data_IF_660048748478
#
_entry.id   IF_660048748478
#
_cell.length_a   1.000
_cell.length_b   1.000
_cell.length_c   1.000
_cell.angle_alpha   90.00
_cell.angle_beta   90.00
_cell.angle_gamma   90.00
#
_symmetry.space_group_name_H-M   'P 1'
#
loop_
_entity.id
_entity.type
_entity.pdbx_description
1 polymer ?
#
# COMPACT_ATOMS: atom_id res chain seq x y z
N UNK A 1 33.64 -8.54 -6.38
CA UNK A 1 32.57 -8.99 -6.92
C UNK A 1 31.53 -8.41 -5.84
N UNK A 2 30.58 -8.04 -6.82
CA UNK A 2 28.83 -7.75 -6.21
C UNK A 2 28.60 -9.26 -6.00
N UNK A 3 28.14 -9.46 -4.73
CA UNK A 3 27.34 -10.73 -4.55
C UNK A 3 26.42 -10.43 -5.41
N UNK A 4 26.22 -11.66 -5.81
CA UNK A 4 24.92 -11.99 -7.40
C UNK A 4 23.62 -12.77 -6.86
N UNK A 5 23.98 -12.53 -5.65
CA UNK A 5 22.59 -13.39 -5.20
C UNK A 5 23.07 -15.21 -4.75
N UNK A 6 22.05 -16.12 -3.98
CA UNK A 6 21.77 -16.82 -4.72
C UNK A 6 20.97 -17.93 -5.79
N UNK A 7 20.85 -18.87 -6.52
CA UNK A 7 20.06 -18.99 -7.24
C UNK A 7 19.59 -19.93 -7.15
N UNK A 8 18.51 -20.32 -6.99
CA UNK A 8 17.30 -21.38 -6.67
C UNK A 8 15.69 -20.80 -6.75
N UNK A 9 14.85 -22.13 -7.15
CA UNK A 9 13.89 -22.13 -7.49
C UNK A 9 13.34 -22.75 -6.17
N UNK A 10 12.51 -22.15 -5.28
CA UNK A 10 11.90 -22.68 -3.53
C UNK A 10 10.41 -23.20 -4.05
N UNK A 11 9.82 -24.28 -3.60
CA UNK A 11 8.85 -24.67 -3.44
C UNK A 11 8.81 -25.15 -1.69
N UNK A 12 7.68 -24.08 -1.25
CA UNK A 12 7.40 -24.12 0.03
C UNK A 12 6.15 -25.03 0.32
N UNK A 13 6.46 -26.17 0.32
CA UNK A 13 5.68 -27.21 0.54
C UNK A 13 4.98 -27.53 2.10
N UNK A 14 5.09 -27.06 3.09
CA UNK A 14 5.30 -27.21 4.66
C UNK A 14 4.58 -25.91 5.24
N UNK A 15 3.36 -26.45 5.92
CA UNK A 15 2.63 -25.39 6.61
C UNK A 15 3.82 -24.72 7.83
N UNK A 16 3.16 -23.30 8.71
CA UNK A 16 3.56 -22.74 9.91
C UNK A 16 5.08 -22.73 9.33
N UNK A 17 5.79 -22.51 8.11
CA UNK A 17 7.06 -22.53 7.46
C UNK A 17 7.60 -20.54 8.04
N UNK A 18 8.28 -20.25 8.50
CA UNK A 18 9.20 -19.26 8.29
C UNK A 18 10.52 -19.35 7.25
N UNK A 19 10.20 -18.33 6.59
CA UNK A 19 11.52 -18.09 5.76
C UNK A 19 11.97 -16.29 5.62
N UNK A 20 13.15 -16.40 6.81
CA UNK A 20 13.45 -14.45 6.91
C UNK A 20 15.25 -14.80 6.61
N UNK A 21 15.22 -13.51 6.02
CA UNK A 21 16.52 -13.05 5.78
C UNK A 21 16.66 -12.58 7.05
N UNK A 22 18.15 -12.66 7.41
CA UNK A 22 18.76 -12.01 8.70
C UNK A 22 19.29 -10.95 8.31
N UNK A 23 19.81 -10.08 6.91
CA UNK A 23 20.45 -9.01 6.22
C UNK A 23 19.53 -8.24 5.69
N UNK A 24 18.30 -8.33 5.75
CA UNK A 24 17.13 -7.72 5.20
C UNK A 24 17.32 -7.70 3.51
N UNK A 25 16.44 -7.47 3.02
CA UNK A 25 16.36 -7.82 1.22
C UNK A 25 17.29 -6.95 0.60
N UNK A 26 18.07 -5.86 0.98
CA UNK A 26 19.23 -5.41 0.55
C UNK A 26 20.51 -6.26 0.31
N UNK A 27 20.00 -7.35 1.44
CA UNK A 27 21.22 -8.20 1.06
C UNK A 27 21.08 -9.87 0.83
N UNK A 28 19.65 -10.15 1.06
CA UNK A 28 19.87 -11.29 0.93
C UNK A 28 18.73 -11.30 -0.74
N UNK A 29 19.63 -11.93 -1.93
CA UNK A 29 18.98 -11.32 -3.00
C UNK A 29 18.87 -13.49 -3.50
N UNK A 30 17.89 -13.61 -3.69
CA UNK A 30 17.09 -15.08 -4.40
C UNK A 30 17.01 -14.72 -5.98
N UNK A 31 17.53 -15.16 -6.88
CA UNK A 31 17.43 -15.12 -8.08
C UNK A 31 16.85 -16.84 -8.47
N UNK A 32 15.65 -16.40 -9.65
CA UNK A 32 15.73 -17.81 -10.22
C UNK A 32 16.75 -18.51 -11.10
N UNK A 33 16.79 -19.47 -10.40
CA UNK A 33 18.32 -20.71 -11.25
C UNK A 33 17.28 -21.35 -12.56
N UNK A 34 16.11 -21.38 -13.05
CA UNK A 34 14.97 -21.37 -13.84
C UNK A 34 14.27 -20.22 -13.55
N UNK A 35 14.27 -19.69 -15.13
CA UNK A 35 13.21 -18.31 -15.51
C UNK A 35 12.40 -18.88 -15.58
N UNK A 36 11.95 -19.52 -16.20
CA UNK A 36 10.14 -20.44 -16.16
C UNK A 36 9.96 -21.19 -14.98
N UNK A 37 10.53 -20.65 -13.74
CA UNK A 37 9.76 -21.07 -12.71
C UNK A 37 9.25 -19.57 -11.95
N UNK A 38 9.05 -20.36 -10.59
CA UNK A 38 8.71 -19.55 -9.63
C UNK A 38 9.46 -19.42 -8.95
N UNK A 39 10.10 -17.96 -7.79
CA UNK A 39 11.63 -18.34 -7.46
C UNK A 39 10.88 -18.66 -6.30
N UNK A 40 9.88 -18.23 -5.30
CA UNK A 40 9.08 -18.79 -4.46
C UNK A 40 7.59 -19.13 -4.70
N UNK A 41 7.63 -20.64 -4.72
CA UNK A 41 6.40 -20.84 -4.70
C UNK A 41 5.66 -21.56 -3.47
N UNK A 42 4.91 -20.95 -3.46
CA UNK A 42 4.50 -21.16 -1.41
C UNK A 42 2.81 -22.13 -2.06
N UNK A 43 2.84 -23.19 -1.18
CA UNK A 43 1.71 -24.27 -1.50
C UNK A 43 1.36 -24.67 0.02
N UNK A 44 1.47 -23.94 0.40
CA UNK A 44 0.58 -24.16 2.41
C UNK A 44 0.51 -22.63 2.88
N UNK A 45 -0.70 -23.21 4.04
CA UNK A 45 -0.80 -22.06 4.96
C UNK A 45 0.32 -21.71 5.87
N UNK A 46 -0.04 -20.72 6.27
CA UNK A 46 0.92 -20.20 7.90
C UNK A 46 2.21 -20.00 7.36
N UNK A 47 2.36 -19.83 5.76
CA UNK A 47 3.82 -19.53 5.54
C UNK A 47 4.55 -17.99 5.61
N UNK A 48 5.49 -17.67 5.98
CA UNK A 48 5.95 -16.53 6.72
C UNK A 48 7.24 -16.23 5.53
N UNK A 49 7.45 -15.54 4.81
CA UNK A 49 8.50 -14.84 3.88
C UNK A 49 8.54 -13.47 4.37
N UNK A 50 9.91 -13.29 3.99
CA UNK A 50 10.46 -11.61 4.59
C UNK A 50 11.83 -11.58 4.49
N UNK A 51 12.09 -10.31 3.91
CA UNK A 51 13.30 -9.80 3.73
C UNK A 51 14.41 -10.06 2.85
N UNK A 52 13.63 -10.92 1.68
CA UNK A 52 14.32 -11.00 0.44
C UNK A 52 13.91 -9.88 -0.98
N UNK A 53 15.49 -10.04 -1.39
CA UNK A 53 14.91 -9.50 -2.87
C UNK A 53 14.85 -10.74 -4.09
N UNK A 54 13.70 -10.81 -4.36
CA UNK A 54 13.53 -11.83 -5.89
C UNK A 54 13.04 -11.29 -7.03
N UNK A 55 14.47 -12.22 -7.38
CA UNK A 55 14.74 -11.49 -9.13
C UNK A 55 14.57 -12.56 -10.45
N UNK A 56 14.44 -12.55 -11.28
CA UNK A 56 14.59 -13.21 -12.67
C UNK A 56 13.56 -14.38 -12.59
N UNK A 57 12.50 -14.56 -12.31
CA UNK A 57 11.62 -15.18 -12.76
C UNK A 57 10.82 -14.83 -13.97
N UNK A 58 11.01 -14.49 -15.07
CA UNK A 58 10.89 -13.80 -16.29
C UNK A 58 10.40 -14.17 -17.55
N UNK A 59 9.98 -15.53 -17.50
CA UNK A 59 8.79 -16.09 -18.81
C UNK A 59 7.29 -15.89 -17.87
N UNK A 60 6.84 -16.20 -18.79
CA UNK A 60 5.27 -15.26 -19.08
C UNK A 60 4.56 -16.72 -17.82
N UNK A 61 3.56 -16.04 -17.23
CA UNK A 61 3.13 -16.47 -15.97
C UNK A 61 3.91 -16.31 -14.44
N UNK A 62 5.35 -16.19 -14.78
CA UNK A 62 6.35 -16.43 -13.72
C UNK A 62 6.53 -15.82 -12.43
N UNK A 63 6.56 -15.95 -11.40
CA UNK A 63 6.43 -14.50 -10.29
C UNK A 63 7.98 -14.98 -9.17
N UNK A 64 8.01 -13.65 -8.91
CA UNK A 64 9.19 -13.88 -7.64
C UNK A 64 8.24 -14.59 -6.51
N UNK A 65 7.67 -14.44 -5.88
CA UNK A 65 6.44 -14.81 -5.35
C UNK A 65 5.34 -15.08 -5.68
N UNK A 66 5.01 -16.62 -5.80
CA UNK A 66 3.81 -17.07 -5.66
C UNK A 66 3.46 -17.96 -4.68
N UNK A 67 1.53 -16.98 -4.34
CA UNK A 67 0.97 -18.13 -3.56
C UNK A 67 -0.08 -18.74 -4.59
N UNK A 68 -0.20 -19.99 -4.13
CA UNK A 68 -1.15 -21.26 -5.16
C UNK A 68 -2.00 -22.00 -4.19
N UNK A 69 -3.12 -21.17 -4.07
CA UNK A 69 -3.96 -21.92 -3.10
C UNK A 69 -3.63 -21.75 -1.37
N UNK A 70 -2.84 -20.99 -1.22
CA UNK A 70 -2.42 -20.59 0.29
C UNK A 70 -3.25 -19.52 0.82
N UNK A 71 -3.66 -19.76 2.11
CA UNK A 71 -4.22 -19.32 3.17
C UNK A 71 -3.28 -18.65 4.17
N UNK A 72 -3.65 -17.71 5.18
CA UNK A 72 -3.31 -17.01 5.95
C UNK A 72 -1.37 -17.02 6.34
N UNK A 73 -0.99 -16.57 5.01
CA UNK A 73 0.41 -16.24 5.06
C UNK A 73 0.65 -14.92 4.96
N UNK A 74 1.86 -14.83 5.74
CA UNK A 74 2.44 -13.23 5.58
C UNK A 74 4.11 -13.33 4.52
N UNK A 75 3.56 -12.11 3.73
CA UNK A 75 4.82 -11.75 2.76
C UNK A 75 4.81 -10.69 3.60
N UNK A 76 6.11 -10.33 3.83
CA UNK A 76 6.48 -8.71 4.49
C UNK A 76 7.35 -8.63 4.01
N UNK A 77 8.17 -7.03 4.08
CA UNK A 77 9.93 -6.29 3.78
C UNK A 77 10.43 -7.27 2.22
N UNK A 78 9.40 -7.70 1.84
CA UNK A 78 10.23 -8.01 0.21
C UNK A 78 10.39 -7.27 -0.91
N UNK A 79 11.65 -7.39 -1.87
CA UNK A 79 11.66 -6.76 -2.90
C UNK A 79 11.18 -7.42 -4.16
N UNK A 80 10.38 -7.68 -4.70
CA UNK A 80 10.26 -8.86 -6.07
C UNK A 80 9.96 -7.71 -7.01
N UNK A 81 11.20 -7.95 -7.23
CA UNK A 81 11.81 -6.59 -8.56
C UNK A 81 11.97 -8.08 -10.13
N UNK A 82 12.06 -7.25 -11.22
CA UNK A 82 12.54 -7.94 -12.38
C UNK A 82 12.30 -9.43 -12.89
N UNK A 83 10.74 -9.39 -12.59
CA UNK A 83 9.67 -10.48 -12.71
C UNK A 83 9.03 -10.38 -14.07
N UNK A 84 8.40 -11.42 -14.56
CA UNK A 84 7.14 -11.03 -14.88
C UNK A 84 6.03 -10.99 -13.89
N UNK A 85 5.96 -11.27 -12.97
CA UNK A 85 4.83 -11.14 -11.81
C UNK A 85 5.73 -10.85 -10.70
N UNK A 86 5.82 -9.57 -10.06
CA UNK A 86 6.43 -9.56 -8.80
C UNK A 86 5.74 -10.41 -7.38
N UNK A 87 4.79 -10.27 -7.01
CA UNK A 87 3.67 -11.29 -6.32
C UNK A 87 2.70 -11.34 -7.04
N UNK A 88 2.61 -12.95 -6.75
CA UNK A 88 1.10 -13.50 -7.49
C UNK A 88 0.61 -14.45 -6.78
N UNK A 89 -0.56 -14.21 -6.44
CA UNK A 89 -1.79 -15.06 -5.48
C UNK A 89 -2.76 -15.27 -6.33
N UNK A 90 -2.95 -16.80 -6.83
CA UNK A 90 -4.05 -17.63 -7.20
C UNK A 90 -4.82 -18.27 -6.27
N UNK A 91 -6.34 -18.31 -6.80
CA UNK A 91 -7.16 -18.77 -5.45
C UNK A 91 -6.46 -18.53 -4.08
N UNK A 92 -5.79 -17.84 -3.66
CA UNK A 92 -5.45 -17.68 -2.12
C UNK A 92 -5.69 -16.33 -1.18
N UNK A 93 -6.44 -16.74 -0.29
CA UNK A 93 -7.40 -16.03 0.81
C UNK A 93 -6.75 -15.72 1.81
N UNK A 94 -7.16 -14.77 2.49
CA UNK A 94 -7.00 -14.58 4.05
C UNK A 94 -5.36 -14.43 4.25
N UNK A 95 -4.85 -13.91 3.32
CA UNK A 95 -3.13 -13.33 3.61
C UNK A 95 -2.57 -12.12 3.77
N UNK A 96 -1.61 -11.76 4.14
CA UNK A 96 -1.69 -10.41 4.64
C UNK A 96 0.39 -10.37 3.81
N UNK A 97 0.06 -8.86 2.97
CA UNK A 97 0.69 -8.19 2.28
C UNK A 97 1.72 -6.83 3.25
N UNK A 98 2.38 -6.92 3.63
CA UNK A 98 3.24 -5.56 4.17
C UNK A 98 4.37 -5.29 3.96
N UNK A 99 4.04 -4.06 3.33
CA UNK A 99 6.12 -3.41 3.12
C UNK A 99 6.69 -3.88 2.23
N UNK A 100 6.09 -4.51 1.03
CA UNK A 100 6.56 -5.03 0.14
C UNK A 100 6.97 -4.12 -1.14
N UNK A 101 7.66 -4.29 -1.96
CA UNK A 101 8.12 -3.64 -2.77
C UNK A 101 8.34 -4.51 -4.54
N UNK A 102 7.54 -3.94 -5.37
CA UNK A 102 7.00 -5.13 -6.43
C UNK A 102 7.56 -4.33 -7.65
N UNK A 103 8.52 -4.18 -8.29
CA UNK A 103 9.04 -2.80 -9.16
C UNK A 103 9.60 -3.51 -10.34
N UNK A 104 9.56 -2.95 -11.41
CA UNK A 104 9.77 -3.60 -12.85
C UNK A 104 9.75 -5.01 -13.57
N UNK A 105 8.39 -4.76 -13.14
CA UNK A 105 7.38 -6.22 -13.58
C UNK A 105 6.70 -6.38 -14.56
N UNK A 106 6.08 -7.12 -15.32
CA UNK A 106 4.88 -7.30 -16.06
C UNK A 106 3.24 -6.50 -15.63
N UNK A 107 3.51 -7.64 -13.92
CA UNK A 107 2.45 -7.46 -13.29
C UNK A 107 3.35 -7.07 -11.35
N UNK A 108 3.01 -5.78 -11.28
CA UNK A 108 3.77 -5.99 -9.78
C UNK A 108 2.97 -6.40 -8.65
N UNK A 109 1.93 -6.35 -8.23
CA UNK A 109 0.75 -7.62 -6.87
C UNK A 109 0.18 -7.91 -8.08
N UNK A 110 -0.39 -9.13 -7.57
CA UNK A 110 -1.52 -9.56 -8.37
C UNK A 110 -2.64 -10.73 -7.60
N UNK A 111 -3.90 -10.29 -7.82
CA UNK A 111 -4.36 -10.61 -6.99
C UNK A 111 -5.64 -11.81 -8.19
N UNK A 112 -5.57 -12.89 -8.14
CA UNK A 112 -6.37 -13.52 -9.47
C UNK A 112 -7.35 -14.30 -7.88
N UNK A 113 -8.44 -14.09 -8.48
CA UNK A 113 -9.18 -15.24 -7.70
C UNK A 113 -9.21 -15.17 -5.96
N UNK A 114 -8.55 -14.01 -5.29
CA UNK A 114 -8.08 -14.40 -3.90
C UNK A 114 -8.32 -13.07 -3.09
N UNK A 115 -9.55 -14.01 -2.21
CA UNK A 115 -10.24 -12.96 -1.40
C UNK A 115 -10.08 -12.58 -0.01
N UNK A 116 -10.48 -11.28 0.59
CA UNK A 116 -10.27 -11.02 1.99
C UNK A 116 -8.92 -11.10 2.35
N UNK A 117 -7.65 -10.84 2.12
CA UNK A 117 -6.68 -10.58 1.73
C UNK A 117 -6.61 -8.95 2.34
N UNK A 118 -5.13 -8.62 3.06
CA UNK A 118 -4.51 -7.43 3.25
C UNK A 118 -3.45 -6.82 2.92
N UNK A 119 -3.37 -6.04 2.25
CA UNK A 119 -2.58 -5.24 1.54
C UNK A 119 -2.00 -3.95 2.17
N UNK A 120 -0.67 -3.51 2.99
CA UNK A 120 -0.82 -2.50 3.81
C UNK A 120 0.97 -1.75 3.23
N UNK A 121 1.20 -0.73 2.91
CA UNK A 121 2.53 0.03 2.92
C UNK A 121 3.11 -0.76 1.48
N UNK A 122 2.47 -1.81 0.56
CA UNK A 122 3.15 -1.89 -0.39
C UNK A 122 3.67 -0.99 -1.39
N UNK A 123 4.38 -0.68 -2.52
CA UNK A 123 4.98 -0.04 -3.40
C UNK A 123 5.16 -1.02 -4.72
N UNK A 124 3.98 -1.21 -5.74
CA UNK A 124 4.16 -1.27 -6.82
C UNK A 124 4.90 -0.41 -7.73
N UNK A 125 5.52 -0.36 -8.35
CA UNK A 125 6.35 0.90 -9.61
C UNK A 125 6.92 0.45 -10.58
N UNK A 126 6.84 1.19 -11.99
CA UNK A 126 7.63 0.76 -13.20
C UNK A 126 7.21 -0.57 -13.93
N UNK A 127 6.01 -1.00 -13.51
CA UNK A 127 5.04 -2.04 -13.51
C UNK A 127 4.01 -1.57 -15.63
N UNK A 128 3.46 -2.65 -15.95
CA UNK A 128 2.57 -2.41 -16.85
C UNK A 128 1.23 -2.48 -16.24
N UNK A 129 0.89 -3.41 -15.07
CA UNK A 129 -0.17 -3.28 -14.11
C UNK A 129 0.72 -3.29 -12.79
N UNK A 130 0.33 -2.57 -12.17
CA UNK A 130 1.01 -1.95 -10.76
C UNK A 130 0.36 -3.03 -9.75
N UNK A 131 -0.99 -2.68 -8.95
CA UNK A 131 -1.91 -3.77 -8.34
C UNK A 131 -3.01 -3.75 -9.09
N UNK A 132 -3.25 -5.13 -8.93
CA UNK A 132 -4.04 -5.77 -10.09
C UNK A 132 -5.52 -6.82 -8.96
N UNK A 133 -6.01 -6.59 -8.77
CA UNK A 133 -7.66 -7.76 -8.36
C UNK A 133 -8.51 -7.78 -9.70
N UNK A 134 -8.05 -9.13 -9.95
CA UNK A 134 -9.04 -10.10 -10.58
C UNK A 134 -9.61 -10.95 -9.89
N UNK A 135 -11.36 -10.52 -9.98
CA UNK A 135 -12.21 -11.21 -9.36
C UNK A 135 -11.87 -12.15 -7.84
N UNK A 136 -11.56 -10.81 -7.51
CA UNK A 136 -11.04 -10.63 -5.71
C UNK A 136 -11.69 -10.15 -5.34
N UNK A 137 -12.26 -10.08 -3.95
CA UNK A 137 -13.05 -9.54 -3.54
C UNK A 137 -12.97 -9.43 -1.79
N UNK A 138 -13.76 -8.57 -1.27
CA UNK A 138 -13.55 -8.51 0.23
C UNK A 138 -11.75 -8.14 0.46
N UNK A 139 -11.17 -7.48 -0.11
CA UNK A 139 -9.53 -6.92 0.21
C UNK A 139 -9.95 -5.56 0.80
N UNK A 140 -8.33 -5.75 1.91
CA UNK A 140 -8.37 -4.34 2.34
C UNK A 140 -7.03 -3.81 1.33
N UNK A 141 -6.91 -2.55 1.22
CA UNK A 141 -5.82 -1.99 0.66
C UNK A 141 -5.38 -0.54 1.20
N UNK A 142 -4.65 -0.99 2.18
CA UNK A 142 -4.86 0.51 2.58
C UNK A 142 -2.68 1.37 2.61
N UNK A 143 -2.15 2.82 2.68
CA UNK A 143 -1.61 3.38 2.11
C UNK A 143 -0.73 2.15 1.44
N UNK A 144 -1.09 1.60 0.37
CA UNK A 144 -0.05 1.43 -0.69
C UNK A 144 0.13 2.42 -1.63
N UNK A 145 1.32 2.24 -2.67
CA UNK A 145 1.60 3.20 -3.76
C UNK A 145 1.98 2.47 -4.59
N UNK A 146 0.83 2.62 -5.45
CA UNK A 146 0.88 2.52 -7.47
C UNK A 146 1.38 3.55 -8.09
N UNK A 147 3.00 3.68 -8.47
CA UNK A 147 3.48 4.68 -9.61
C UNK A 147 4.29 4.30 -10.38
N UNK A 148 4.10 5.13 -11.68
CA UNK A 148 4.81 5.28 -12.75
C UNK A 148 4.50 3.78 -13.91
N UNK A 149 3.15 3.42 -13.39
CA UNK A 149 2.89 1.71 -14.03
C UNK A 149 1.88 2.25 -15.08
N UNK A 150 1.96 1.55 -16.19
CA UNK A 150 0.98 1.58 -16.84
C UNK A 150 -0.68 1.68 -16.24
N UNK A 151 -1.08 1.11 -15.60
CA UNK A 151 -1.81 1.21 -14.84
C UNK A 151 -1.62 0.84 -13.48
N UNK A 152 -2.01 2.23 -12.57
CA UNK A 152 -1.85 2.00 -11.04
C UNK A 152 -2.36 0.82 -10.34
N UNK A 153 -3.90 0.70 -9.63
CA UNK A 153 -4.68 0.24 -8.92
C UNK A 153 -5.80 -0.33 -10.01
N UNK A 154 -5.92 -1.71 -10.16
CA UNK A 154 -6.88 -1.89 -11.29
C UNK A 154 -7.36 -3.14 -10.39
N UNK A 155 -8.94 -3.01 -10.35
CA UNK A 155 -9.96 -3.66 -9.61
C UNK A 155 -11.11 -4.43 -10.94
N UNK A 156 -10.69 -5.80 -11.52
CA UNK A 156 -11.64 -6.45 -12.52
C UNK A 156 -12.07 -7.51 -11.92
N UNK A 157 -13.40 -7.12 -12.29
CA UNK A 157 -14.45 -8.05 -11.94
C UNK A 157 -14.67 -8.82 -9.81
N UNK A 158 -14.07 -7.35 -9.32
CA UNK A 158 -13.67 -7.46 -8.37
C UNK A 158 -14.60 -6.52 -6.98
N UNK A 159 -15.51 -7.06 -5.87
CA UNK A 159 -16.54 -6.42 -5.63
C UNK A 159 -15.83 -6.52 -3.85
N UNK A 160 -16.71 -5.21 -3.39
CA UNK A 160 -16.48 -5.28 -1.75
C UNK A 160 -15.05 -5.09 -1.27
N UNK A 161 -14.36 -4.43 -1.87
CA UNK A 161 -12.89 -3.99 -1.51
C UNK A 161 -13.06 -2.78 -0.93
N UNK A 162 -11.70 -2.56 0.10
CA UNK A 162 -11.78 -1.31 0.71
C UNK A 162 -10.76 -0.74 0.59
N UNK A 163 -10.31 0.32 0.05
CA UNK A 163 -9.12 0.80 -0.51
C UNK A 163 -9.10 2.49 0.30
N UNK A 164 -8.32 2.75 0.53
CA UNK A 164 -7.84 3.91 1.83
C UNK A 164 -6.64 4.53 1.89
N UNK A 165 -6.19 5.58 1.93
CA UNK A 165 -4.75 6.38 1.94
C UNK A 165 -4.25 6.16 0.79
N UNK A 166 -4.53 5.04 -0.10
CA UNK A 166 -3.54 4.97 -1.01
C UNK A 166 -2.98 5.96 -2.43
N UNK A 167 -1.89 5.70 -2.92
CA UNK A 167 -1.18 6.97 -3.64
C UNK A 167 -1.26 5.80 -4.82
N UNK A 168 -2.09 7.06 -5.64
CA UNK A 168 -1.70 5.96 -7.88
C UNK A 168 -1.17 7.07 -8.31
N UNK A 169 0.21 7.09 -8.78
CA UNK A 169 0.41 8.52 -9.28
C UNK A 169 1.18 8.42 -10.16
N UNK A 170 1.98 9.31 -11.30
CA UNK A 170 2.26 8.97 -12.36
C UNK A 170 2.05 7.94 -13.59
N UNK A 171 0.84 7.65 -13.48
CA UNK A 171 0.73 6.33 -14.17
C UNK A 171 0.19 6.92 -15.74
N UNK A 172 0.61 5.79 -16.84
CA UNK A 172 0.57 6.22 -18.14
C UNK A 172 -0.77 6.13 -18.48
N UNK A 173 -1.70 5.69 -17.95
CA UNK A 173 -2.99 5.26 -18.16
C UNK A 173 -3.98 5.58 -17.38
N UNK A 174 -4.37 4.58 -16.31
CA UNK A 174 -4.99 5.12 -15.48
C UNK A 174 -4.53 5.32 -14.32
N UNK A 175 -4.83 5.87 -12.81
CA UNK A 175 -4.88 5.70 -11.63
C UNK A 175 -5.31 4.99 -10.69
N UNK A 176 -6.30 5.03 -10.63
CA UNK A 176 -7.35 3.71 -10.32
C UNK A 176 -8.30 3.51 -10.95
N UNK A 177 -8.75 2.32 -11.13
CA UNK A 177 -9.91 1.92 -12.29
C UNK A 177 -10.49 0.63 -12.09
N UNK A 178 -11.82 0.66 -11.97
CA UNK A 178 -13.07 -0.20 -11.48
C UNK A 178 -13.68 -0.75 -12.86
N UNK A 179 -13.50 -1.58 -13.33
CA UNK A 179 -14.21 -2.02 -14.15
C UNK A 179 -15.04 -3.79 -14.01
N UNK A 180 -16.37 -3.72 -14.57
CA UNK A 180 -17.01 -4.47 -13.80
C UNK A 180 -17.16 -5.01 -12.11
N UNK A 181 -16.95 -3.98 -11.55
CA UNK A 181 -16.10 -4.20 -10.10
C UNK A 181 -17.84 -3.56 -9.03
N UNK A 182 -17.73 -3.67 -8.05
CA UNK A 182 -19.22 -3.10 -7.54
C UNK A 182 -18.89 -3.13 -6.01
N UNK A 183 -19.54 -2.03 -5.20
CA UNK A 183 -19.31 -2.50 -4.07
C UNK A 183 -18.36 -2.09 -3.15
N UNK A 184 -17.90 -1.61 -3.77
CA UNK A 184 -16.10 -1.00 -3.36
C UNK A 184 -15.89 0.61 -2.64
N UNK A 185 -15.48 0.53 -1.76
CA UNK A 185 -15.36 1.47 -0.98
C UNK A 185 -14.33 2.40 -1.46
N UNK A 186 -13.81 3.33 -1.45
CA UNK A 186 -12.64 4.48 -1.96
C UNK A 186 -12.92 5.40 -1.65
N UNK A 187 -12.01 6.05 -0.58
CA UNK A 187 -11.74 7.32 0.17
C UNK A 187 -10.23 7.66 0.77
N UNK A 188 -9.62 9.01 0.73
CA UNK A 188 -8.46 9.34 1.42
C UNK A 188 -7.33 8.95 0.43
N UNK A 189 -8.05 8.59 -1.03
CA UNK A 189 -6.75 8.09 -1.92
C UNK A 189 -6.12 9.54 -2.37
N UNK A 190 -4.70 9.31 -2.93
CA UNK A 190 -4.36 10.19 -3.72
C UNK A 190 -4.11 9.31 -5.16
N UNK A 191 -4.94 10.40 -5.98
CA UNK A 191 -4.56 10.27 -7.53
C UNK A 191 -3.97 11.30 -7.86
N UNK A 192 -2.48 11.39 -8.70
CA UNK A 192 -2.10 12.22 -9.08
C UNK A 192 -1.19 12.40 -10.42
N UNK A 193 -1.24 13.10 -11.04
CA UNK A 193 -0.68 12.84 -12.11
C UNK A 193 -0.61 11.66 -13.39
N UNK A 194 -1.97 11.17 -13.25
CA UNK A 194 -2.13 10.10 -14.05
C UNK A 194 -2.62 10.69 -15.40
N UNK A 195 -1.84 9.71 -16.54
CA UNK A 195 -2.13 10.98 -17.80
C UNK A 195 -3.10 10.65 -18.60
N UNK A 196 -4.05 9.98 -18.85
CA UNK A 196 -5.49 9.40 -19.34
C UNK A 196 -6.72 9.78 -17.88
N UNK A 197 -6.68 9.36 -17.04
CA UNK A 197 -7.59 9.82 -15.83
C UNK A 197 -6.46 9.35 -14.68
N UNK A 198 -7.32 10.15 -13.79
CA UNK A 198 -6.87 10.13 -12.39
C UNK A 198 -7.68 8.91 -11.96
N UNK A 199 -8.78 8.58 -12.34
CA UNK A 199 -10.08 7.57 -12.32
C UNK A 199 -10.93 6.92 -13.10
N UNK A 200 -11.18 5.92 -13.65
CA UNK A 200 -12.23 5.25 -14.44
C UNK A 200 -12.99 4.04 -13.37
N UNK A 201 -14.14 4.39 -13.78
CA UNK A 201 -15.40 3.44 -12.97
C UNK A 201 -16.65 3.33 -13.81
N UNK A 202 -16.45 1.83 -14.34
CA UNK A 202 -17.31 1.08 -14.89
C UNK A 202 -18.72 0.28 -14.67
N UNK A 203 -18.23 0.42 -12.98
CA UNK A 203 -19.01 -0.01 -11.73
C UNK A 203 -20.31 0.30 -11.38
N UNK A 204 -19.88 -0.20 -10.13
CA UNK A 204 -21.29 0.92 -8.85
C UNK A 204 -19.92 0.45 -7.83
N UNK A 205 -19.80 1.92 -7.64
CA UNK A 205 -18.29 1.93 -6.05
C UNK A 205 -18.82 2.79 -5.80
N UNK A 206 -18.27 3.14 -4.35
CA UNK A 206 -18.68 4.63 -3.53
C UNK A 206 -16.72 5.39 -3.23
N UNK A 207 -17.14 6.67 -3.94
CA UNK A 207 -15.76 7.01 -4.05
C UNK A 207 -15.51 8.24 -3.20
N UNK A 208 -16.48 8.03 -1.88
CA UNK A 208 -15.77 8.80 -0.44
C UNK A 208 -17.22 8.14 0.36
N UNK A 209 -17.08 8.61 1.49
CA UNK A 209 -17.52 8.17 2.64
C UNK A 209 -18.70 9.40 2.97
N UNK A 210 -19.65 9.66 3.92
CA UNK A 210 -20.41 10.53 3.98
C UNK A 210 -19.66 12.03 4.66
N UNK A 211 -18.91 12.60 4.80
CA UNK A 211 -17.77 13.76 5.27
C UNK A 211 -16.77 13.50 4.26
N UNK A 212 -16.09 12.69 3.41
CA UNK A 212 -14.81 12.60 2.76
C UNK A 212 -14.08 12.08 1.64
N UNK A 213 -14.00 12.27 0.44
CA UNK A 213 -13.92 11.55 -0.46
C UNK A 213 -11.96 11.23 -0.72
N UNK A 214 -11.64 11.92 -1.80
CA UNK A 214 -10.21 11.20 -2.37
C UNK A 214 -9.54 12.72 -3.20
N UNK A 215 -8.08 12.27 -3.01
CA UNK A 215 -7.61 14.07 -3.96
C UNK A 215 -7.58 13.38 -5.30
N UNK A 216 -7.62 14.33 -6.27
CA UNK A 216 -7.61 14.23 -7.91
C UNK A 216 -6.66 15.47 -8.39
N UNK A 217 -5.38 15.48 -9.17
CA UNK A 217 -4.71 16.37 -9.27
C UNK A 217 -5.62 17.55 -10.47
N UNK A 218 -6.18 17.16 -10.93
CA UNK A 218 -7.54 17.81 -12.28
C UNK A 218 -8.51 17.75 -11.34
N UNK A 219 -8.30 18.09 -9.96
CA UNK A 219 -9.93 18.70 -9.42
C UNK A 219 -9.08 20.69 -9.81
N UNK A 220 -11.12 20.41 -9.81
CA UNK A 220 -10.84 22.19 -10.81
C UNK A 220 -11.55 22.87 -9.58
N UNK A 221 -12.79 22.00 -9.07
CA UNK A 221 -13.99 23.00 -8.07
C UNK A 221 -13.56 24.05 -7.16
N UNK A 222 -14.54 24.22 -6.36
CA UNK A 222 -14.65 25.48 -4.76
C UNK A 222 -14.70 25.16 -3.98
N UNK A 223 -14.16 25.06 -3.12
CA UNK A 223 -13.92 25.28 -1.41
C UNK A 223 -14.58 26.57 -1.05
N UNK A 224 -16.00 26.81 -0.52
CA UNK A 224 -16.40 27.80 -0.19
C UNK A 224 -16.48 28.36 1.17
N UNK A 225 -16.26 27.22 2.38
CA UNK A 225 -16.14 27.20 3.47
C UNK A 225 -14.70 27.07 3.70
N UNK A 226 -13.87 26.62 3.34
CA UNK A 226 -12.38 26.52 3.44
C UNK A 226 -11.83 25.61 4.79
N UNK A 227 -13.12 24.56 4.50
CA UNK A 227 -12.30 23.34 5.40
C UNK A 227 -11.34 21.91 4.46
N UNK A 228 -10.83 22.56 3.38
CA UNK A 228 -10.54 21.28 2.65
C UNK A 228 -10.68 20.80 1.53
N UNK A 229 -12.02 20.52 1.63
CA UNK A 229 -12.98 19.64 1.08
C UNK A 229 -13.93 20.46 -0.14
N UNK A 230 -14.14 20.23 -1.21
CA UNK A 230 -14.66 20.44 -2.58
C UNK A 230 -15.90 20.89 -2.08
N UNK A 231 -16.75 21.93 -2.66
CA UNK A 231 -18.09 21.74 -2.43
C UNK A 231 -18.81 21.52 -4.13
N UNK A 232 -17.39 21.21 -5.10
CA UNK A 232 -18.03 21.03 -6.27
C UNK A 232 -17.88 19.34 -6.46
N UNK A 233 -18.87 18.37 -6.29
CA UNK A 233 -18.63 16.96 -6.83
C UNK A 233 -17.82 16.69 -8.04
N UNK A 234 -16.67 15.69 -8.05
CA UNK A 234 -16.07 14.73 -9.08
C UNK A 234 -16.53 13.86 -9.70
N UNK A 235 -17.32 14.11 -11.26
CA UNK A 235 -17.58 13.44 -12.00
C UNK A 235 -16.75 12.14 -11.76
N UNK A 236 -16.46 10.41 -12.05
CA UNK A 236 -15.77 9.60 -12.39
C UNK A 236 -15.83 9.01 -14.11
N UNK A 237 -15.32 9.26 -14.49
CA UNK A 237 -15.64 8.85 -15.88
C UNK A 237 -15.60 6.87 -16.21
N UNK A 238 -16.63 6.46 -17.01
CA UNK A 238 -16.79 4.96 -17.23
C UNK A 238 -18.56 5.23 -16.60
N UNK A 239 -19.17 5.54 -16.17
CA UNK A 239 -20.56 5.41 -16.00
C UNK A 239 -21.34 6.58 -14.96
N UNK A 240 -21.69 6.65 -14.07
CA UNK A 240 -22.32 7.68 -13.17
C UNK A 240 -21.76 7.70 -11.65
N UNK A 241 -20.94 6.95 -11.59
CA UNK A 241 -19.98 7.27 -10.11
C UNK A 241 -19.57 8.65 -9.59
N UNK A 242 -19.93 9.15 -8.58
CA UNK A 242 -19.05 10.42 -8.42
C UNK A 242 -18.51 10.64 -6.91
N UNK A 243 -17.58 11.15 -6.70
CA UNK A 243 -17.01 12.26 -5.38
C UNK A 243 -17.64 12.97 -4.93
N UNK A 244 -18.14 12.63 -3.84
CA UNK A 244 -19.14 13.83 -3.55
C UNK A 244 -18.53 15.20 -2.58
N UNK A 245 -17.12 14.40 -2.10
CA UNK A 245 -16.41 15.05 -0.97
C UNK A 245 -14.92 15.61 -1.81
N UNK A 246 -14.92 15.97 -2.87
CA UNK A 246 -13.51 15.60 -3.21
C UNK A 246 -12.04 16.35 -2.44
N UNK A 247 -10.77 16.17 -2.37
CA UNK A 247 -9.94 16.70 -1.30
C UNK A 247 -9.43 18.03 -1.55
N UNK A 248 -9.47 19.19 -1.32
CA UNK A 248 -8.86 20.26 -2.19
C UNK A 248 -6.56 19.92 -2.02
N UNK A 249 -6.59 19.39 -1.61
CA UNK A 249 -5.21 18.48 -1.05
C UNK A 249 -5.08 17.73 -0.96
N UNK A 250 -4.02 17.32 -1.42
CA UNK A 250 -3.47 15.66 -1.15
C UNK A 250 -3.70 15.02 0.13
N UNK A 251 -4.38 13.72 0.43
CA UNK A 251 -4.33 13.55 1.80
C UNK A 251 -3.00 13.30 2.28
N UNK A 252 -2.93 13.55 3.14
CA UNK A 252 -1.48 13.36 4.41
C UNK A 252 -2.27 12.76 5.66
N UNK A 253 -2.13 11.63 6.03
CA UNK A 253 -2.00 11.00 7.50
C UNK A 253 -1.30 11.69 8.12
N UNK A 254 -2.42 12.45 8.86
CA UNK A 254 -1.63 13.69 10.04
C UNK A 254 -1.23 12.86 10.46
N UNK A 255 0.08 13.40 11.01
CA UNK A 255 0.75 12.55 12.20
C UNK A 255 -0.38 12.94 13.07
N UNK A 256 -0.58 11.41 14.02
CA UNK A 256 -0.95 11.82 14.51
C UNK A 256 -0.19 12.26 16.19
N UNK A 257 -1.21 13.53 16.31
CA UNK A 257 -0.61 14.34 17.52
C UNK A 257 0.40 13.52 18.50
N UNK A 258 1.99 13.75 18.60
CA UNK A 258 2.34 12.84 20.08
C UNK A 258 2.55 11.37 19.51
N UNK A 259 2.41 11.29 18.04
CA UNK A 259 3.14 10.26 17.56
C UNK A 259 4.56 10.71 16.65
N UNK A 260 5.75 10.63 17.29
CA UNK A 260 7.09 11.41 17.04
C UNK A 260 8.14 10.71 16.08
N UNK A 261 7.59 9.11 16.15
CA UNK A 261 8.52 7.96 15.24
C UNK A 261 7.53 7.75 14.02
N UNK A 262 6.62 7.98 13.66
CA UNK A 262 5.20 7.74 12.81
C UNK A 262 4.82 6.32 12.54
N UNK A 263 4.87 5.55 13.59
CA UNK A 263 4.24 4.14 13.76
C UNK A 263 2.89 4.08 14.15
N UNK A 264 2.27 5.43 13.95
CA UNK A 264 0.98 5.41 14.08
C UNK A 264 0.30 4.86 15.79
N UNK A 265 1.11 5.07 16.70
CA UNK A 265 0.92 4.49 18.26
C UNK A 265 1.69 5.75 18.91
N UNK A 266 0.28 6.17 19.76
CA UNK A 266 1.27 6.84 20.49
C UNK A 266 2.25 6.42 22.00
N UNK A 267 3.28 6.39 22.03
CA UNK A 267 4.01 4.96 23.52
C UNK A 267 4.79 6.14 23.83
N UNK A 268 5.69 5.37 24.91
CA UNK A 268 6.91 6.17 25.50
C UNK A 268 8.17 6.32 25.10
N UNK A 269 7.93 5.63 23.42
CA UNK A 269 9.05 5.87 22.59
C UNK A 269 9.06 7.74 21.79
N UNK A 270 7.87 7.89 21.66
CA UNK A 270 7.62 9.36 21.39
C UNK A 270 7.72 10.21 22.52
N UNK A 271 7.62 9.66 23.51
CA UNK A 271 8.11 10.73 24.39
C UNK A 271 9.25 11.36 24.96
N UNK A 272 10.27 10.04 24.73
CA UNK A 272 11.57 10.25 24.78
C UNK A 272 11.98 10.90 22.75
N UNK A 273 11.19 10.81 22.11
CA UNK A 273 12.06 12.23 21.07
C UNK A 273 11.42 13.68 21.70
N UNK A 274 9.72 13.73 21.94
CA UNK A 274 9.42 14.87 22.06
C UNK A 274 10.73 15.52 23.29
N UNK A 275 11.29 15.06 24.41
CA UNK A 275 12.37 15.25 24.97
C UNK A 275 13.76 15.80 24.28
N UNK A 276 13.87 14.76 23.71
CA UNK A 276 15.22 14.79 22.38
C UNK A 276 14.72 16.39 21.80
N UNK A 277 13.51 16.54 21.25
CA UNK A 277 13.42 18.23 20.69
C UNK A 277 13.40 18.52 21.46
N UNK A 278 12.81 19.42 22.76
CA UNK A 278 12.79 19.98 23.91
C UNK A 278 14.49 20.31 24.34
N UNK A 279 15.54 19.53 24.21
CA UNK A 279 16.62 19.92 24.55
C UNK A 279 17.34 20.16 23.44
N UNK A 280 16.72 20.05 21.94
CA UNK A 280 17.40 20.98 21.17
C UNK A 280 18.20 19.34 19.99
N UNK A 281 17.85 18.62 20.81
CA UNK A 281 19.11 17.20 20.11
C UNK A 281 18.46 16.89 18.89
N UNK A 282 16.93 17.14 18.29
CA UNK A 282 16.09 16.63 17.25
C UNK A 282 15.22 18.00 16.58
N UNK A 283 15.52 18.23 15.42
CA UNK A 283 14.60 18.99 14.88
C UNK A 283 13.17 19.46 15.56
N UNK A 284 12.82 20.83 15.70
CA UNK A 284 11.09 20.84 15.63
C UNK A 284 10.29 19.74 14.45
N UNK A 285 9.18 19.40 15.89
CA UNK A 285 8.52 18.57 15.16
C UNK A 285 7.05 19.39 15.97
N UNK A 286 5.83 19.60 14.75
CA UNK A 286 4.69 20.17 15.32
C UNK A 286 4.11 19.18 15.80
N UNK A 287 3.94 17.77 15.60
CA UNK A 287 3.11 16.75 16.28
C UNK A 287 3.19 16.71 17.54
N UNK A 288 5.02 17.35 17.85
CA UNK A 288 5.17 17.17 19.49
C UNK A 288 5.02 18.59 20.35
N UNK A 289 4.22 19.16 19.83
CA UNK A 289 3.76 20.45 20.53
C UNK A 289 2.31 20.15 21.10
N UNK A 290 2.35 19.47 22.09
CA UNK A 290 0.78 18.58 22.20
C UNK A 290 -0.09 19.61 23.66
N UNK A 291 0.15 20.62 23.45
CA UNK A 291 -0.36 21.63 24.35
C UNK A 291 -1.00 22.89 23.15
N UNK A 292 -0.21 23.34 22.32
CA UNK A 292 -0.40 24.28 21.08
C UNK A 292 0.27 25.92 21.57
N UNK A 293 1.07 25.58 22.92
CA UNK A 293 2.10 26.70 23.04
C UNK A 293 3.30 27.48 21.88
N UNK A 294 3.46 26.56 20.68
CA UNK A 294 4.43 26.61 19.65
C UNK A 294 5.99 26.28 20.48
N UNK A 295 5.55 25.29 21.52
CA UNK A 295 6.98 25.59 21.90
C UNK A 295 7.12 23.80 22.53
N UNK A 296 8.15 23.30 22.43
CA UNK A 296 7.99 21.54 22.49
C UNK A 296 8.59 21.33 23.73
N UNK A 297 8.53 21.07 24.82
CA UNK A 297 8.72 20.93 26.00
C UNK A 297 9.16 19.72 26.99
N UNK A 298 9.50 19.56 28.41
CA UNK A 298 9.19 18.23 28.86
C UNK A 298 7.69 17.82 29.33
N UNK A 299 6.67 18.92 29.25
CA UNK A 299 4.86 19.12 29.38
C UNK A 299 4.53 18.42 28.10
N UNK A 300 5.06 18.75 26.97
CA UNK A 300 4.54 17.97 25.81
C UNK A 300 5.09 16.28 25.56
N UNK A 301 6.17 15.72 26.35
CA UNK A 301 6.50 14.87 26.90
C UNK A 301 5.73 13.84 27.34
N UNK A 302 5.32 14.66 28.58
CA UNK A 302 4.81 14.54 29.97
C UNK A 302 2.94 13.87 29.44
N UNK A 303 2.68 15.10 28.41
CA UNK A 303 0.84 14.89 27.80
C UNK A 303 1.45 13.07 26.92
N UNK A 304 1.98 12.70 25.83
CA UNK A 304 2.70 11.97 24.91
C UNK A 304 2.57 10.68 25.77
N UNK A 305 3.05 10.77 27.16
CA UNK A 305 3.05 9.45 28.00
C UNK A 305 1.80 9.86 28.82
N UNK A 306 1.53 9.88 28.78
CA UNK A 306 -0.69 10.06 29.63
C UNK A 306 -1.28 9.49 28.95
N UNK A 307 -0.95 9.85 27.45
CA UNK A 307 -1.88 9.28 26.47
C UNK A 307 -1.47 8.00 26.05
N UNK A 308 -0.22 7.61 25.87
CA UNK A 308 0.29 5.93 26.04
C UNK A 308 -0.06 5.21 27.33
N UNK A 309 -0.26 5.79 28.57
CA UNK A 309 -0.94 5.17 28.89
C UNK A 309 -2.46 5.02 29.47
N UNK A 310 -3.21 5.09 28.24
CA UNK A 310 -4.77 5.22 28.57
C UNK A 310 -5.00 5.85 29.73
N UNK A 311 -4.87 7.14 30.35
CA UNK A 311 -4.72 7.59 31.24
C UNK A 311 -5.86 8.78 30.49
N UNK A 312 -6.97 9.00 30.03
CA UNK A 312 -7.52 9.98 29.68
C UNK A 312 -9.37 9.77 30.19
#
# INVERSE_FOLDING_TARGET
DAYTGIKENIDVTVAYLTIQSENGSANCIVNALNSNDHVFDVQSDYVNITGFTVENATESYKAGIYLNGSEHCNISNNNASSNNRGIYMDSSSNNTLTNNTASNNSNGIWLASSSNNTLTNNTASNNNLGIFLASSNNNTLTNNTANSNKFGIWLGSSSNNTLTNNTANSNINYGIICLGSSNNILYHNNLINNTDYNAYDSGTNQWNTSTVGNYYSDYTGSDNDSDGIGDTSYQIPGERNIDYFPLMHPWEKTPLKGDLDGDSQITSKDATIALQIAVGSRPLDSAADMNGDCRVTSLDALIILQMAAGVC
#
